data_IF_014078997227
#
_entry.id   IF_014078997227
#
_cell.length_a   1.000
_cell.length_b   1.000
_cell.length_c   1.000
_cell.angle_alpha   90.00
_cell.angle_beta   90.00
_cell.angle_gamma   90.00
#
_symmetry.space_group_name_H-M   'P 1'
#
loop_
_entity.id
_entity.type
_entity.pdbx_description
1 polymer ?
#
# COMPACT_ATOMS: atom_id res chain seq x y z
N UNK A 1 -4.63 -9.29 4.36
CA UNK A 1 -3.93 -7.80 3.87
C UNK A 1 -2.76 -7.76 3.39
N UNK A 2 -1.78 -7.50 4.60
CA UNK A 2 -0.18 -7.03 4.02
C UNK A 2 0.47 -7.93 2.70
N UNK A 3 0.45 -9.43 3.34
CA UNK A 3 0.81 -10.45 2.12
C UNK A 3 0.83 -10.35 0.95
N UNK A 4 -1.17 -9.87 0.61
CA UNK A 4 -1.51 -9.16 -0.60
C UNK A 4 -1.63 -8.35 -1.66
N UNK A 5 -0.82 -7.72 -0.29
CA UNK A 5 -0.80 -6.12 -0.68
C UNK A 5 0.71 -6.07 -1.01
N UNK A 6 1.21 -6.62 -0.01
CA UNK A 6 3.05 -6.80 -1.17
C UNK A 6 3.25 -7.58 -2.70
N UNK A 7 2.22 -8.48 -2.84
CA UNK A 7 2.37 -9.30 -3.91
C UNK A 7 1.78 -8.37 -5.30
N UNK A 8 0.75 -7.69 -4.86
CA UNK A 8 0.37 -6.60 -5.60
C UNK A 8 1.24 -5.78 -6.24
N UNK A 9 1.99 -4.98 -5.10
CA UNK A 9 3.40 -4.21 -5.18
C UNK A 9 4.51 -4.87 -6.34
N UNK A 10 4.89 -6.34 -6.19
CA UNK A 10 5.84 -6.59 -6.79
C UNK A 10 5.42 -7.24 -7.70
N UNK A 11 4.09 -7.38 -8.24
CA UNK A 11 3.31 -7.34 -9.92
C UNK A 11 3.49 -6.08 -10.49
N UNK A 12 3.13 -4.72 -9.95
CA UNK A 12 2.98 -3.85 -10.51
C UNK A 12 4.50 -3.32 -11.14
N UNK A 13 5.72 -3.77 -10.24
CA UNK A 13 6.72 -3.64 -10.20
C UNK A 13 7.19 -4.37 -11.58
N UNK A 14 6.84 -5.16 -11.29
CA UNK A 14 7.13 -6.74 -12.48
C UNK A 14 6.66 -6.34 -13.67
N UNK A 15 5.87 -5.81 -13.88
CA UNK A 15 5.30 -5.50 -15.66
C UNK A 15 5.90 -3.83 -15.30
N UNK A 16 6.15 -2.73 -14.97
CA UNK A 16 6.89 -2.10 -15.10
C UNK A 16 8.25 -2.10 -15.71
N UNK A 17 8.87 -2.79 -15.15
CA UNK A 17 10.62 -3.28 -15.21
C UNK A 17 10.02 -3.68 -16.49
N UNK A 18 9.85 -4.82 -16.49
CA UNK A 18 9.06 -5.92 -18.20
C UNK A 18 8.81 -4.97 -19.49
N UNK A 19 7.77 -3.55 -19.21
CA UNK A 19 7.65 -2.70 -20.31
C UNK A 19 8.82 -1.59 -20.87
N UNK A 20 9.58 -1.43 -19.48
CA UNK A 20 10.92 -0.52 -19.73
C UNK A 20 11.67 -1.23 -20.27
N UNK A 21 11.94 -2.13 -20.13
CA UNK A 21 13.40 -3.17 -20.83
C UNK A 21 12.74 -4.08 -21.94
N UNK A 22 11.27 -3.45 -22.31
CA UNK A 22 10.90 -4.45 -23.35
C UNK A 22 11.86 -4.48 -24.66
N UNK A 23 13.22 -3.18 -24.78
CA UNK A 23 13.81 -3.97 -25.75
C UNK A 23 15.08 -4.91 -25.84
N UNK A 24 15.38 -4.80 -24.66
CA UNK A 24 16.50 -6.22 -24.11
C UNK A 24 15.76 -7.36 -24.27
N UNK A 25 14.27 -7.60 -23.77
CA UNK A 25 13.45 -9.14 -23.82
C UNK A 25 13.45 -9.16 -25.29
N UNK A 26 13.06 -8.33 -26.40
CA UNK A 26 12.70 -8.55 -27.99
C UNK A 26 14.61 -8.55 -28.51
N UNK A 27 15.27 -7.76 -28.46
CA UNK A 27 16.97 -7.96 -28.86
C UNK A 27 17.19 -9.54 -28.45
N UNK A 28 17.01 -9.80 -27.51
CA UNK A 28 17.67 -10.88 -27.15
C UNK A 28 16.54 -12.10 -27.26
N UNK A 29 15.53 -12.13 -27.72
CA UNK A 29 14.39 -13.53 -28.85
C UNK A 29 13.62 -14.12 -27.14
N UNK A 30 13.92 -13.22 -25.50
CA UNK A 30 13.66 -13.66 -24.82
C UNK A 30 12.62 -14.03 -23.87
N UNK A 31 11.25 -13.89 -24.94
CA UNK A 31 10.01 -13.28 -24.59
C UNK A 31 9.46 -14.20 -23.59
N UNK A 32 9.98 -15.59 -23.84
CA UNK A 32 9.27 -17.01 -23.63
C UNK A 32 9.53 -17.28 -21.57
N UNK A 33 10.87 -16.62 -21.32
CA UNK A 33 11.54 -16.77 -20.42
C UNK A 33 10.75 -15.49 -19.75
N UNK A 34 10.52 -14.50 -20.09
CA UNK A 34 9.72 -13.36 -19.25
C UNK A 34 8.80 -13.68 -19.12
N UNK A 35 7.30 -14.25 -20.01
CA UNK A 35 6.75 -14.84 -19.95
C UNK A 35 6.15 -15.83 -18.58
N UNK A 36 7.11 -17.05 -18.56
CA UNK A 36 7.26 -17.55 -17.55
C UNK A 36 7.99 -16.97 -15.80
N UNK A 37 8.46 -16.23 -16.13
CA UNK A 37 8.74 -15.11 -14.96
C UNK A 37 7.58 -14.61 -14.83
N UNK A 38 6.79 -13.64 -15.50
CA UNK A 38 5.29 -13.37 -14.96
C UNK A 38 4.65 -14.02 -14.39
N UNK A 39 4.36 -15.18 -15.23
CA UNK A 39 3.48 -16.37 -14.97
C UNK A 39 3.75 -16.81 -13.26
N UNK A 40 4.87 -16.99 -12.93
CA UNK A 40 4.72 -16.91 -11.31
C UNK A 40 4.59 -16.11 -10.52
N UNK A 41 4.74 -14.84 -10.74
CA UNK A 41 4.17 -13.84 -10.22
C UNK A 41 2.94 -13.60 -9.58
N UNK A 42 2.29 -13.88 -11.40
CA UNK A 42 0.83 -13.98 -11.58
C UNK A 42 0.00 -14.92 -10.88
N UNK A 43 0.65 -16.01 -10.25
CA UNK A 43 -0.09 -17.17 -10.31
C UNK A 43 0.11 -17.03 -8.06
N UNK A 44 1.39 -16.86 -7.69
CA UNK A 44 1.07 -16.45 -6.63
C UNK A 44 0.14 -15.51 -5.81
N UNK A 45 0.72 -14.21 -6.62
CA UNK A 45 -0.70 -12.93 -6.59
C UNK A 45 -2.02 -13.76 -6.66
N UNK A 46 -2.79 -14.53 -7.52
CA UNK A 46 -3.69 -14.99 -7.89
C UNK A 46 -4.22 -16.21 -6.44
N UNK A 47 -3.58 -17.31 -5.93
CA UNK A 47 -3.48 -17.74 -4.96
C UNK A 47 -3.92 -16.97 -3.92
N UNK A 48 -2.82 -16.14 -3.34
CA UNK A 48 -3.25 -15.17 -2.31
C UNK A 48 -4.22 -14.69 -2.13
N UNK A 49 -4.89 -13.76 -3.34
CA UNK A 49 -6.18 -13.18 -3.54
C UNK A 49 -7.02 -13.39 -3.65
N UNK A 50 -7.16 -14.67 -3.95
CA UNK A 50 -8.14 -15.79 -4.10
C UNK A 50 -8.67 -16.21 -2.65
N UNK A 51 -7.43 -16.39 -1.22
CA UNK A 51 -7.70 -17.13 -0.31
C UNK A 51 -8.75 -15.63 0.28
N UNK A 52 -8.00 -14.74 -0.06
CA UNK A 52 -8.79 -12.90 1.06
C UNK A 52 -10.05 -13.17 0.38
N UNK A 53 -10.04 -12.89 -0.75
CA UNK A 53 -11.30 -12.86 -1.27
C UNK A 53 -12.36 -14.58 -1.13
N UNK A 54 -12.20 -15.36 -1.20
CA UNK A 54 -13.23 -16.39 -0.53
C UNK A 54 -13.04 -16.30 1.31
N UNK A 55 -12.49 -15.83 1.88
CA UNK A 55 -12.33 -15.87 3.58
C UNK A 55 -13.51 -14.33 3.32
N UNK A 56 -13.38 -13.61 2.70
CA UNK A 56 -14.42 -12.00 2.62
C UNK A 56 -15.60 -12.66 2.35
N UNK A 57 -16.10 -13.55 1.40
CA UNK A 57 -17.17 -13.32 0.59
C UNK A 57 -17.86 -14.25 1.77
N UNK A 58 -17.33 -15.67 2.29
CA UNK A 58 -17.62 -16.27 3.41
C UNK A 58 -18.32 -15.93 4.76
N UNK A 59 -17.52 -14.90 4.83
CA UNK A 59 -17.48 -13.80 6.49
C UNK A 59 -18.89 -13.20 6.24
N UNK A 60 -19.23 -12.34 4.21
CA UNK A 60 -20.14 -11.66 4.04
C UNK A 60 -21.37 -12.17 3.93
N UNK A 61 -21.28 -13.55 3.42
CA UNK A 61 -22.38 -14.61 3.15
C UNK A 61 -22.87 -15.41 4.97
N UNK A 62 -21.90 -15.48 5.31
CA UNK A 62 -22.43 -15.78 6.80
C UNK A 62 -23.22 -14.76 7.47
N UNK A 63 -22.73 -13.64 7.67
CA UNK A 63 -23.29 -12.28 8.30
C UNK A 63 -24.79 -11.84 7.64
N UNK A 64 -24.85 -12.12 6.57
CA UNK A 64 -26.09 -12.15 5.31
C UNK A 64 -27.44 -13.21 5.75
N UNK A 65 -27.00 -14.17 5.91
CA UNK A 65 -27.68 -15.76 6.29
C UNK A 65 -28.07 -15.28 7.91
N UNK A 66 -27.42 -14.70 8.60
CA UNK A 66 -27.39 -14.71 9.87
C UNK A 66 -28.11 -13.12 10.42
N UNK A 67 -28.52 -12.58 9.49
CA UNK A 67 -29.08 -10.85 9.51
C UNK A 67 -30.64 -11.73 8.42
N UNK A 68 -30.61 -12.41 8.29
CA UNK A 68 -31.86 -13.09 7.23
C UNK A 68 -32.66 -13.64 8.16
N UNK A 69 -31.99 -14.66 8.74
CA UNK A 69 -32.27 -15.73 9.76
C UNK A 69 -33.19 -14.53 11.04
N UNK A 70 -32.10 -13.90 11.88
CA UNK A 70 -32.51 -13.01 12.30
C UNK A 70 -34.07 -11.80 12.09
N UNK A 71 -33.92 -11.57 10.57
CA UNK A 71 -35.40 -10.93 10.19
C UNK A 71 -36.25 -11.32 10.34
N UNK A 72 -36.40 -13.09 9.28
CA UNK A 72 -37.27 -13.94 9.76
C UNK A 72 -37.64 -14.19 10.77
N UNK A 73 -37.04 -14.40 12.10
CA UNK A 73 -37.44 -14.61 13.36
C UNK A 73 -38.48 -13.93 13.84
N UNK A 74 -37.53 -12.28 14.03
CA UNK A 74 -38.42 -11.25 14.59
C UNK A 74 -39.78 -11.28 13.94
N UNK A 75 -39.93 -10.95 12.08
CA UNK A 75 -40.58 -10.77 11.56
C UNK A 75 -42.47 -11.92 11.73
N UNK A 76 -41.55 -13.55 12.13
CA UNK A 76 -42.29 -14.58 12.17
C UNK A 76 -42.98 -14.48 13.71
N UNK A 77 -42.14 -13.91 14.65
CA UNK A 77 -42.51 -13.86 16.15
C UNK A 77 -43.67 -12.56 15.93
N UNK A 78 -43.57 -11.72 15.44
CA UNK A 78 -44.61 -10.36 15.61
C UNK A 78 -45.62 -10.86 15.25
N UNK A 79 -45.70 -12.23 13.70
CA UNK A 79 -47.00 -11.98 13.10
C UNK A 79 -47.70 -13.49 14.18
N UNK A 80 -46.44 -14.35 15.01
CA UNK A 80 -46.90 -15.15 15.76
C UNK A 80 -47.95 -14.29 17.62
N UNK A 81 -47.60 -13.31 17.47
CA UNK A 81 -48.45 -12.89 18.65
C UNK A 81 -49.57 -12.01 18.11
N UNK A 82 -49.48 -11.21 17.19
CA UNK A 82 -50.76 -10.64 16.34
C UNK A 82 -51.98 -11.37 16.26
N UNK A 83 -51.19 -12.59 15.34
CA UNK A 83 -52.26 -14.54 15.52
C UNK A 83 -53.06 -14.46 16.68
N UNK A 84 -52.62 -14.53 17.68
CA UNK A 84 -52.98 -14.98 19.34
C UNK A 84 -53.40 -13.54 19.99
N UNK A 85 -53.56 -12.97 19.11
CA UNK A 85 -54.21 -11.11 19.70
C UNK A 85 -53.68 -10.55 21.14
N UNK A 86 -52.50 -10.94 21.02
CA UNK A 86 -51.26 -10.32 22.32
C UNK A 86 -50.65 -8.92 21.42
N UNK A 87 -50.67 -8.92 19.93
CA UNK A 87 -50.10 -7.92 19.40
C UNK A 87 -50.90 -6.93 19.00
N UNK A 88 -51.12 -5.44 18.36
CA UNK A 88 -52.21 -4.91 17.43
C UNK A 88 -50.77 -4.58 16.27
N UNK A 89 -51.69 -4.56 14.82
CA UNK A 89 -51.04 -4.05 13.85
C UNK A 89 -50.15 -2.89 13.74
N UNK A 90 -50.29 -2.09 15.05
CA UNK A 90 -49.70 -1.55 15.39
C UNK A 90 -48.17 -1.69 15.66
N UNK A 91 -48.64 -2.31 16.85
CA UNK A 91 -46.94 -2.82 17.29
C UNK A 91 -46.12 -3.45 16.59
N UNK A 92 -46.86 -4.59 15.31
CA UNK A 92 -45.97 -5.41 14.43
C UNK A 92 -45.31 -4.34 13.92
N UNK A 93 -45.84 -3.33 13.26
CA UNK A 93 -45.15 -1.71 12.39
C UNK A 93 -44.28 -1.13 12.91
N UNK A 94 -44.26 -0.73 14.62
CA UNK A 94 -43.33 -0.64 15.29
C UNK A 94 -41.91 -1.21 15.56
N UNK A 95 -42.22 -2.72 15.75
CA UNK A 95 -41.29 -3.61 15.96
C UNK A 95 -40.58 -3.84 14.37
N UNK A 96 -40.99 -3.72 13.01
CA UNK A 96 -40.40 -3.86 11.73
C UNK A 96 -40.01 -2.40 11.59
N UNK A 97 -40.61 -1.54 11.88
CA UNK A 97 -39.98 0.08 11.48
C UNK A 97 -38.32 0.23 12.59
N UNK A 98 -38.36 -0.10 13.47
CA UNK A 98 -37.18 0.15 14.70
C UNK A 98 -36.08 -1.29 14.41
N UNK A 99 -36.57 -2.55 14.01
CA UNK A 99 -35.42 -3.10 13.72
C UNK A 99 -34.77 -2.74 12.18
N UNK A 100 -35.56 -1.89 11.17
CA UNK A 100 -35.13 -1.51 9.75
C UNK A 100 -33.89 -0.31 10.15
N UNK A 101 -34.26 0.54 11.16
CA UNK A 101 -33.45 1.57 11.74
C UNK A 101 -32.13 0.94 12.39
N UNK A 102 -32.37 0.14 13.72
CA UNK A 102 -31.16 -0.21 14.22
C UNK A 102 -30.41 -1.36 13.33
N UNK A 103 -30.89 -2.11 11.87
CA UNK A 103 -30.06 -2.86 11.24
C UNK A 103 -29.13 -1.34 10.31
N UNK A 104 -29.91 -0.78 10.05
CA UNK A 104 -28.95 0.53 9.30
C UNK A 104 -27.50 0.98 9.92
N UNK A 105 -27.55 1.60 11.13
CA UNK A 105 -26.81 1.67 12.57
C UNK A 105 -25.92 0.63 12.95
N UNK A 106 -26.12 -0.37 12.41
CA UNK A 106 -25.62 -1.97 13.06
C UNK A 106 -24.04 -1.96 11.94
N UNK A 107 -25.03 -1.84 10.91
CA UNK A 107 -24.22 -2.37 9.01
C UNK A 107 -22.93 -0.97 9.43
N UNK A 108 -23.40 0.10 9.60
CA UNK A 108 -22.30 1.53 9.70
C UNK A 108 -21.38 1.37 10.41
N UNK A 109 -21.45 0.83 11.78
CA UNK A 109 -20.47 0.27 12.82
C UNK A 109 -19.71 -0.26 12.69
N UNK A 110 -19.60 -1.40 12.07
CA UNK A 110 -18.55 -2.17 10.95
C UNK A 110 -17.78 -1.91 10.05
N UNK A 111 -18.20 -0.87 9.46
CA UNK A 111 -17.27 -0.01 8.38
C UNK A 111 -16.83 1.13 8.60
N UNK A 112 -17.22 1.95 10.48
CA UNK A 112 -16.34 2.92 11.33
C UNK A 112 -15.17 2.23 11.27
N UNK A 113 -15.35 0.77 12.23
CA UNK A 113 -14.42 0.23 12.97
C UNK A 113 -12.92 0.01 11.85
N UNK A 114 -14.04 -0.62 10.52
CA UNK A 114 -12.93 -0.51 9.88
C UNK A 114 -11.89 0.05 8.95
N UNK A 115 -12.92 1.07 9.16
CA UNK A 115 -12.09 2.56 8.14
C UNK A 115 -11.09 2.89 9.43
N UNK A 116 -11.37 3.03 10.83
CA UNK A 116 -10.68 3.88 11.56
C UNK A 116 -9.36 2.65 11.89
N UNK A 117 -9.69 1.56 11.74
CA UNK A 117 -8.13 0.30 11.88
C UNK A 117 -7.33 0.82 10.61
N UNK A 118 -8.27 0.75 9.55
CA UNK A 118 -7.36 1.56 8.35
C UNK A 118 -6.41 2.41 8.37
N UNK A 119 -7.21 3.77 8.56
CA UNK A 119 -6.82 5.20 9.29
C UNK A 119 -5.49 5.36 10.25
N UNK A 120 -5.29 3.97 11.30
CA UNK A 120 -4.18 3.87 12.11
C UNK A 120 -2.92 3.29 11.29
N UNK A 121 -3.27 2.42 10.68
CA UNK A 121 -2.24 1.52 9.94
C UNK A 121 -1.65 3.29 8.69
N UNK A 122 -2.45 3.54 8.42
CA UNK A 122 -1.42 4.60 7.35
C UNK A 122 -0.95 5.36 8.01
N UNK A 123 -1.68 5.83 9.12
CA UNK A 123 -0.92 6.97 10.03
C UNK A 123 0.46 6.33 10.52
N UNK A 124 0.27 5.16 10.65
CA UNK A 124 1.82 4.53 11.00
C UNK A 124 3.06 4.44 10.28
N UNK A 125 2.28 4.34 9.37
CA UNK A 125 3.56 4.00 7.78
C UNK A 125 3.70 5.47 7.69
N UNK A 126 3.00 6.53 7.74
CA UNK A 126 3.46 8.11 7.62
C UNK A 126 4.68 7.90 8.50
N UNK A 127 4.45 7.68 10.07
CA UNK A 127 5.51 8.04 11.21
C UNK A 127 6.58 7.17 10.82
N UNK A 128 6.68 6.02 10.54
CA UNK A 128 7.72 5.47 9.49
C UNK A 128 8.38 5.98 8.84
N UNK A 129 7.89 6.85 7.24
CA UNK A 129 8.14 7.42 6.78
C UNK A 129 9.13 9.14 7.14
N UNK A 130 8.35 9.56 8.39
CA UNK A 130 8.52 10.84 8.48
C UNK A 130 10.30 10.37 9.77
N UNK A 131 10.33 9.54 10.25
CA UNK A 131 11.15 8.96 11.12
C UNK A 131 12.53 8.57 9.82
N UNK A 132 12.67 8.24 8.66
CA UNK A 132 13.77 8.02 7.78
C UNK A 132 14.43 8.93 7.81
N UNK A 133 16.14 8.64 8.30
CA UNK A 133 17.11 10.06 8.31
C UNK A 133 17.26 10.75 6.97
N UNK A 134 17.50 11.88 6.98
CA UNK A 134 18.00 12.59 5.77
C UNK A 134 18.84 12.06 4.80
N UNK A 135 19.30 11.51 3.79
CA UNK A 135 20.63 11.46 3.28
C UNK A 135 21.99 11.95 3.27
N UNK A 136 21.44 13.76 3.25
CA UNK A 136 22.42 14.83 3.56
C UNK A 136 21.02 15.45 4.24
N UNK A 137 21.85 16.20 5.38
CA UNK A 137 21.30 17.23 6.57
C UNK A 137 22.10 18.60 6.27
N UNK A 138 21.34 19.60 6.32
CA UNK A 138 21.98 21.15 6.22
C UNK A 138 22.17 21.36 8.09
N UNK A 139 23.35 21.75 8.09
CA UNK A 139 24.11 22.22 9.55
C UNK A 139 22.56 23.20 10.60
N UNK A 140 22.84 23.18 11.36
CA UNK A 140 21.42 24.72 12.10
C UNK A 140 21.94 25.84 11.25
N UNK A 141 21.17 26.73 10.89
CA UNK A 141 21.90 28.18 10.30
C UNK A 141 22.61 28.23 9.06
N UNK A 142 22.46 27.00 8.28
CA UNK A 142 23.14 27.04 6.90
C UNK A 142 22.53 28.00 6.10
N UNK A 143 23.49 28.98 5.48
CA UNK A 143 22.82 30.08 4.97
C UNK A 143 23.07 29.75 3.31
N UNK A 144 21.99 30.06 2.60
CA UNK A 144 22.41 29.80 1.09
C UNK A 144 24.07 30.65 0.40
N UNK A 145 24.78 29.44 0.06
CA UNK A 145 26.01 29.81 -0.48
C UNK A 145 25.76 30.78 -1.91
N UNK A 146 26.79 31.98 -1.55
CA UNK A 146 26.89 32.77 -2.81
C UNK A 146 28.72 32.62 -3.30
N UNK A 147 28.17 31.99 -4.66
CA UNK A 147 29.50 31.98 -5.55
C UNK A 147 30.15 33.04 -6.20
N UNK A 148 31.03 33.89 -5.83
CA UNK A 148 31.13 34.81 -6.44
C UNK A 148 32.85 34.22 -7.22
N UNK A 149 32.99 33.35 -7.24
CA UNK A 149 34.29 32.80 -8.04
C UNK A 149 34.47 31.08 -7.92
N UNK A 150 34.58 30.72 -9.18
CA UNK A 150 33.80 29.59 -9.91
C UNK A 150 35.15 28.66 -9.49
N UNK A 151 35.80 28.49 -8.57
CA UNK A 151 36.84 27.65 -8.18
C UNK A 151 36.37 26.46 -7.46
N UNK A 152 36.37 25.31 -8.16
CA UNK A 152 35.98 24.20 -7.61
C UNK A 152 37.85 23.28 -6.54
N UNK A 153 37.37 22.67 -5.56
CA UNK A 153 38.77 22.06 -5.03
C UNK A 153 38.21 20.87 -4.06
N UNK A 154 38.80 20.03 -4.75
CA UNK A 154 38.72 18.53 -4.03
C UNK A 154 40.00 18.75 -3.33
N UNK A 155 39.96 18.04 -1.88
CA UNK A 155 40.91 18.35 -0.97
C UNK A 155 41.06 16.51 -0.29
N UNK A 156 42.13 16.23 -0.51
CA UNK A 156 42.26 14.59 -0.04
C UNK A 156 40.94 13.98 0.52
N UNK A 157 39.93 13.66 -1.04
CA UNK A 157 38.52 13.52 -0.88
C UNK A 157 38.95 11.61 -1.01
N UNK A 158 38.31 11.26 -0.13
CA UNK A 158 37.94 9.74 -0.35
C UNK A 158 36.26 9.44 -0.33
N UNK A 159 35.89 8.30 -1.15
CA UNK A 159 34.32 8.00 -1.04
C UNK A 159 34.12 6.81 -1.59
N UNK A 160 33.08 6.45 -0.81
CA UNK A 160 32.55 5.15 -1.54
C UNK A 160 31.61 4.80 -1.23
N UNK A 161 31.04 3.86 -2.01
CA UNK A 161 29.14 3.86 -1.91
C UNK A 161 29.29 2.56 -0.77
N UNK A 162 27.93 2.75 0.30
CA UNK A 162 27.76 2.28 1.48
C UNK A 162 27.49 0.68 1.27
N UNK A 163 27.49 0.00 0.68
CA UNK A 163 27.90 -1.41 0.10
C UNK A 163 28.88 -1.79 -0.98
N UNK A 164 29.97 -0.96 -1.13
CA UNK A 164 31.11 -1.37 -1.72
C UNK A 164 32.20 -1.33 -0.74
N UNK A 165 32.96 -2.41 -0.61
CA UNK A 165 34.01 -3.28 0.15
C UNK A 165 35.24 -2.07 0.03
N UNK A 166 35.36 -1.71 -1.13
CA UNK A 166 37.06 -0.65 -1.41
C UNK A 166 36.04 0.38 -1.94
N UNK A 167 37.19 1.94 -1.60
CA UNK A 167 36.39 3.18 -1.82
C UNK A 167 36.86 3.22 -3.56
N UNK A 168 35.60 4.00 -4.13
CA UNK A 168 35.85 4.32 -5.39
C UNK A 168 36.76 4.73 -5.45
N UNK A 169 37.47 6.84 -5.17
CA UNK A 169 38.34 7.26 -4.72
C UNK A 169 38.61 7.32 -3.71
N UNK A 170 40.49 7.25 -3.36
CA UNK A 170 41.03 7.15 -2.36
C UNK A 170 42.17 8.76 -2.39
N UNK A 171 42.09 9.44 -1.30
CA UNK A 171 42.95 10.62 -1.18
C UNK A 171 43.02 11.53 -2.80
N UNK A 172 41.68 11.79 -3.60
CA UNK A 172 41.73 12.45 -4.40
C UNK A 172 41.84 13.68 -4.11
N UNK A 173 42.81 14.47 -4.42
CA UNK A 173 43.03 16.25 -4.85
C UNK A 173 43.33 16.32 -6.50
N UNK A 174 41.97 17.86 -6.51
CA UNK A 174 42.74 18.12 -7.67
C UNK A 174 41.59 19.74 -7.60
N UNK A 175 42.27 20.32 -8.03
CA UNK A 175 42.10 22.36 -7.77
C UNK A 175 41.57 22.27 -9.53
N UNK A 176 40.32 23.04 -9.76
CA UNK A 176 40.30 23.69 -10.91
C UNK A 176 39.68 25.20 -10.86
N UNK A 177 40.92 25.97 -11.74
CA UNK A 177 40.94 27.08 -11.87
C UNK A 177 39.19 27.67 -12.28
N UNK A 178 38.68 29.30 -11.23
CA UNK A 178 37.46 29.28 -12.38
C UNK A 178 37.95 30.16 -13.70
N UNK A 179 36.94 29.37 -14.81
CA UNK A 179 36.87 29.44 -16.59
C UNK A 179 37.56 28.37 -16.59
N UNK A 180 38.32 27.32 -16.34
CA UNK A 180 38.81 26.36 -16.69
C UNK A 180 38.17 25.36 -17.20
N UNK A 181 38.43 24.62 -18.00
CA UNK A 181 37.18 23.79 -19.09
C UNK A 181 38.62 22.23 -18.80
N UNK A 182 37.80 21.06 -17.58
CA UNK A 182 37.88 20.17 -17.60
C UNK A 182 37.42 18.84 -18.26
N UNK A 183 38.21 18.16 -18.80
CA UNK A 183 37.35 16.63 -19.67
C UNK A 183 38.02 15.35 -18.36
N UNK A 184 37.00 14.74 -18.16
CA UNK A 184 36.74 13.95 -17.70
C UNK A 184 37.24 12.10 -18.85
N UNK A 185 37.75 12.02 -18.46
CA UNK A 185 38.18 10.53 -19.44
C UNK A 185 38.37 9.53 -18.16
N UNK A 186 37.74 8.17 -18.74
CA UNK A 186 37.69 7.22 -18.20
C UNK A 186 36.80 6.26 -18.35
#
# INVERSE_FOLDING_TARGET
ARLANAWDTRLGGSLADAVSCNAVVKGFGAEEREERRLAKVVARWRARTRRTWVRGTINGTTQGSMLLLLRTAVIGFSLLLWSWGQASAGDVTFVLTSFFVLQGYLRDIGTHIRNLQRSINDMEELVDFQSEPLGIEDVPGAKPIRITDGRISFDNVTFHYGSHRLPLYRDFSVDIAPGERVGLVG
#
